data_IF_849853180012
#
_entry.id   IF_849853180012
#
_cell.length_a   1.000
_cell.length_b   1.000
_cell.length_c   1.000
_cell.angle_alpha   90.00
_cell.angle_beta   90.00
_cell.angle_gamma   90.00
#
_symmetry.space_group_name_H-M   'P 1'
#
loop_
_entity.id
_entity.type
_entity.pdbx_description
1 polymer ?
#
# COMPACT_ATOMS: atom_id res chain seq x y z
N UNK A 1 6.91 25.82 3.45
CA UNK A 1 6.24 24.41 3.63
C UNK A 1 7.57 23.48 4.31
N UNK A 2 7.18 22.97 5.30
CA UNK A 2 8.48 22.32 5.99
C UNK A 2 8.60 20.74 4.96
N UNK A 3 9.87 20.77 5.32
CA UNK A 3 10.27 19.09 4.71
C UNK A 3 9.54 18.04 4.76
N UNK A 4 9.06 17.90 5.94
CA UNK A 4 8.29 16.61 6.71
C UNK A 4 6.99 16.65 5.59
N UNK A 5 6.29 17.93 5.15
CA UNK A 5 5.16 18.01 4.87
C UNK A 5 5.35 17.68 3.38
N UNK A 6 6.19 18.13 2.65
CA UNK A 6 6.83 17.59 1.48
C UNK A 6 7.08 16.18 0.91
N UNK A 7 7.56 15.65 2.20
CA UNK A 7 8.16 13.84 2.00
C UNK A 7 6.63 13.24 2.66
N UNK A 8 5.70 13.88 3.27
CA UNK A 8 4.50 12.83 3.38
C UNK A 8 3.37 13.09 1.97
N UNK A 9 3.38 14.22 1.78
CA UNK A 9 2.78 14.87 0.29
C UNK A 9 3.42 13.88 -1.31
N UNK A 10 4.42 14.04 -1.34
CA UNK A 10 5.18 13.08 -1.86
C UNK A 10 4.50 11.20 -1.96
N UNK A 11 5.01 10.85 -0.91
CA UNK A 11 4.55 9.65 -0.85
C UNK A 11 3.01 8.80 -1.12
N UNK A 12 2.55 9.95 -0.19
CA UNK A 12 0.55 10.06 -0.99
C UNK A 12 0.14 10.36 -2.71
N UNK A 13 1.07 11.24 -3.20
CA UNK A 13 0.77 11.48 -4.72
C UNK A 13 1.42 9.92 -5.56
N UNK A 14 2.45 9.23 -4.80
CA UNK A 14 3.43 8.20 -4.99
C UNK A 14 2.27 7.18 -5.07
N UNK A 15 1.85 6.49 -3.79
CA UNK A 15 0.91 5.60 -3.83
C UNK A 15 -0.52 5.70 -4.52
N UNK A 16 -0.69 7.02 -4.84
CA UNK A 16 -2.21 7.39 -5.91
C UNK A 16 -1.89 7.15 -7.07
N UNK A 17 -0.98 7.07 -7.98
CA UNK A 17 -0.36 7.06 -9.39
C UNK A 17 -0.32 5.60 -9.29
N UNK A 18 0.21 5.12 -8.32
CA UNK A 18 0.52 3.67 -8.57
C UNK A 18 -0.60 2.60 -8.48
N UNK A 19 -1.80 3.38 -7.50
CA UNK A 19 -3.26 3.25 -7.57
C UNK A 19 -3.78 2.93 -8.53
N UNK A 20 -3.80 3.98 -9.33
CA UNK A 20 -4.74 4.55 -10.73
C UNK A 20 -4.41 3.40 -11.59
N UNK A 21 -2.99 3.51 -11.61
CA UNK A 21 -2.55 2.40 -12.95
C UNK A 21 -2.88 1.15 -12.70
N UNK A 22 -2.70 0.60 -11.16
CA UNK A 22 -3.23 -0.83 -10.97
C UNK A 22 -4.59 -0.83 -11.60
N UNK A 23 -5.51 0.47 -10.59
CA UNK A 23 -7.01 -0.42 -10.72
C UNK A 23 -7.62 -0.07 -12.58
N UNK A 24 -6.80 1.04 -13.27
CA UNK A 24 -7.08 0.88 -14.98
C UNK A 24 -6.47 -0.22 -15.37
N UNK A 25 -5.45 -0.41 -15.15
CA UNK A 25 -5.15 -1.85 -15.91
C UNK A 25 -5.92 -3.17 -15.55
N UNK A 26 -6.98 -3.48 -14.64
CA UNK A 26 -7.52 -4.30 -14.16
C UNK A 26 -8.85 -4.04 -14.68
N UNK A 27 -9.50 -3.11 -14.96
CA UNK A 27 -10.64 -2.60 -15.24
C UNK A 27 -10.78 -2.68 -16.76
N UNK A 28 -9.83 -1.97 -17.57
CA UNK A 28 -9.48 -2.41 -19.00
C UNK A 28 -8.87 -3.97 -19.19
N UNK A 29 -8.62 -4.57 -18.61
CA UNK A 29 -8.05 -6.71 -18.26
C UNK A 29 -7.36 -6.38 -19.32
N UNK A 30 -5.74 -5.28 -19.16
CA UNK A 30 -4.48 -5.26 -19.74
C UNK A 30 -3.24 -5.66 -18.71
N UNK A 31 -3.34 -6.97 -18.79
CA UNK A 31 -2.10 -7.60 -18.23
C UNK A 31 -0.66 -7.32 -18.04
N UNK A 32 -0.20 -6.67 -19.58
CA UNK A 32 1.04 -5.88 -19.64
C UNK A 32 1.67 -4.75 -18.95
N UNK A 33 -0.17 -3.81 -18.81
CA UNK A 33 -0.03 -2.30 -18.37
C UNK A 33 0.25 -2.81 -16.82
N UNK A 34 -0.59 -3.51 -16.01
CA UNK A 34 -0.39 -4.39 -14.65
C UNK A 34 0.90 -4.57 -14.90
N UNK A 35 1.42 -5.99 -15.17
CA UNK A 35 2.99 -6.47 -15.06
C UNK A 35 4.00 -4.84 -15.25
N UNK A 36 3.83 -3.98 -15.64
CA UNK A 36 4.54 -2.98 -15.92
C UNK A 36 4.68 -2.10 -14.75
N UNK A 37 3.24 -1.99 -14.41
CA UNK A 37 2.88 -1.33 -13.25
C UNK A 37 3.70 -1.71 -11.79
N UNK A 38 3.56 -2.83 -11.72
CA UNK A 38 3.43 -3.75 -10.47
C UNK A 38 5.50 -3.99 -10.67
N UNK A 39 6.21 -4.08 -11.70
CA UNK A 39 7.32 -4.32 -11.95
C UNK A 39 8.21 -2.81 -11.44
N UNK A 40 7.72 -1.71 -12.20
CA UNK A 40 7.72 -0.08 -11.26
C UNK A 40 7.72 -0.05 -10.57
N UNK A 41 6.46 -0.47 -9.97
CA UNK A 41 6.26 -0.18 -8.13
C UNK A 41 7.61 -0.88 -7.44
N UNK A 42 8.09 -2.17 -7.68
CA UNK A 42 9.03 -3.14 -6.82
C UNK A 42 10.20 -2.04 -7.04
N UNK A 43 10.63 -1.69 -8.03
CA UNK A 43 11.63 -0.94 -8.89
C UNK A 43 12.15 0.29 -7.40
N UNK A 44 10.95 1.10 -7.76
CA UNK A 44 10.95 2.31 -7.33
C UNK A 44 10.72 2.13 -5.19
N UNK A 45 10.31 1.16 -4.84
CA UNK A 45 9.92 1.07 -3.36
C UNK A 45 11.14 -0.24 -2.89
N UNK A 46 12.12 -0.60 -3.84
CA UNK A 46 13.24 -1.06 -3.22
C UNK A 46 12.65 -2.80 -3.02
N UNK A 47 11.79 -3.56 -3.78
CA UNK A 47 11.26 -4.52 -2.90
C UNK A 47 11.10 -5.77 -4.38
N UNK A 48 11.35 -5.19 -5.58
CA UNK A 48 11.94 -6.36 -6.60
C UNK A 48 12.89 -7.17 -6.45
N UNK A 49 14.05 -6.77 -6.07
CA UNK A 49 14.73 -7.91 -5.18
C UNK A 49 14.78 -8.87 -4.21
N UNK A 50 13.74 -8.89 -4.22
CA UNK A 50 12.52 -10.26 -2.93
C UNK A 50 12.12 -11.26 -4.35
N UNK A 51 12.63 -11.00 -5.28
CA UNK A 51 11.70 -12.11 -6.72
C UNK A 51 12.86 -12.06 -7.47
N UNK A 52 13.54 -12.95 -7.73
CA UNK A 52 14.21 -13.38 -9.01
C UNK A 52 13.92 -13.04 -10.11
N UNK A 53 14.65 -12.39 -10.95
CA UNK A 53 14.56 -11.86 -12.08
C UNK A 53 13.93 -12.90 -13.09
N UNK A 54 14.30 -13.89 -12.92
CA UNK A 54 14.03 -15.33 -14.12
C UNK A 54 12.06 -15.88 -13.38
N UNK A 55 11.98 -15.45 -12.23
CA UNK A 55 10.51 -15.58 -11.28
C UNK A 55 9.41 -14.13 -11.78
N UNK A 56 10.35 -13.12 -11.94
CA UNK A 56 9.23 -11.92 -12.15
C UNK A 56 7.89 -11.91 -13.11
N UNK A 57 8.04 -12.16 -13.74
CA UNK A 57 6.27 -12.41 -14.42
C UNK A 57 5.57 -13.50 -14.26
N UNK A 58 6.18 -14.83 -13.71
CA UNK A 58 5.46 -15.65 -13.27
C UNK A 58 4.74 -15.00 -11.86
N UNK A 59 5.54 -13.74 -10.86
CA UNK A 59 5.31 -13.46 -9.64
C UNK A 59 4.10 -12.63 -10.21
N UNK A 60 4.64 -11.40 -11.31
CA UNK A 60 3.19 -11.05 -11.95
C UNK A 60 2.26 -11.49 -12.19
N UNK A 61 2.01 -12.82 -12.91
CA UNK A 61 1.02 -13.18 -13.28
C UNK A 61 0.13 -14.04 -12.52
N UNK A 62 0.67 -14.06 -10.80
CA UNK A 62 0.11 -15.08 -9.70
C UNK A 62 -1.00 -13.62 -9.65
N UNK A 63 -0.17 -12.59 -9.29
CA UNK A 63 -1.16 -11.47 -8.77
C UNK A 63 -2.16 -11.11 -9.71
N UNK A 64 -1.94 -10.82 -11.21
CA UNK A 64 -3.02 -11.00 -12.10
C UNK A 64 -3.89 -11.82 -12.06
N UNK A 65 -3.80 -13.11 -12.07
CA UNK A 65 -4.78 -13.92 -12.09
C UNK A 65 -5.91 -13.81 -10.31
N UNK A 66 -4.91 -13.38 -9.60
CA UNK A 66 -5.64 -13.70 -8.13
C UNK A 66 -6.33 -12.34 -7.98
N UNK A 67 -5.85 -11.40 -9.10
CA UNK A 67 -6.59 -9.57 -8.96
C UNK A 67 -8.07 -9.57 -8.12
N UNK A 68 -8.84 -10.42 -8.65
CA UNK A 68 -10.44 -10.48 -8.15
C UNK A 68 -10.43 -10.38 -6.69
N UNK A 69 -9.69 -11.86 -6.07
CA UNK A 69 -9.19 -12.15 -4.92
C UNK A 69 -8.54 -11.13 -3.80
N UNK A 70 -7.40 -10.23 -5.06
CA UNK A 70 -7.29 -9.45 -4.13
C UNK A 70 -8.08 -7.59 -3.95
N UNK A 71 -9.26 -7.69 -5.00
CA UNK A 71 -10.22 -6.62 -4.99
C UNK A 71 -11.21 -7.06 -3.73
N UNK A 72 -11.37 -8.00 -3.70
CA UNK A 72 -12.68 -8.94 -2.31
C UNK A 72 -11.63 -8.95 -1.15
N UNK A 73 -10.40 -8.82 -0.83
CA UNK A 73 -9.81 -9.14 0.43
C UNK A 73 -9.53 -10.63 0.74
N UNK A 74 -9.91 -11.72 -0.41
CA UNK A 74 -9.50 -13.30 -0.21
C UNK A 74 -8.39 -13.72 -0.57
N UNK A 75 -6.93 -12.92 -1.04
CA UNK A 75 -5.70 -13.87 -1.59
C UNK A 75 -5.18 -13.58 -0.15
N UNK A 76 -4.58 -14.97 -0.05
CA UNK A 76 -3.70 -15.19 0.53
C UNK A 76 -2.05 -15.08 -0.25
N UNK A 77 -1.59 -13.17 0.11
CA UNK A 77 -0.31 -12.51 -0.46
C UNK A 77 1.08 -13.18 0.58
N UNK A 78 0.54 -13.83 1.69
CA UNK A 78 1.84 -14.41 3.00
C UNK A 78 2.77 -15.20 2.65
N UNK A 79 2.86 -16.13 1.63
CA UNK A 79 3.69 -17.11 0.62
C UNK A 79 4.53 -16.48 -0.58
N UNK A 80 5.49 -16.15 -0.71
CA UNK A 80 6.58 -16.15 -1.69
C UNK A 80 6.56 -14.61 -1.60
N UNK A 81 7.76 -13.67 -1.48
CA UNK A 81 7.74 -12.07 -1.60
C UNK A 81 6.44 -11.45 -0.72
N UNK A 82 6.64 -11.95 0.59
CA UNK A 82 5.06 -11.16 1.33
C UNK A 82 4.94 -9.68 0.82
N UNK A 83 6.30 -9.29 1.48
CA UNK A 83 6.18 -7.55 1.17
C UNK A 83 6.01 -7.30 0.44
N UNK A 84 6.13 -7.50 -1.09
CA UNK A 84 5.96 -7.00 -2.23
C UNK A 84 4.86 -7.11 -2.18
N UNK A 85 4.24 -8.58 -2.65
CA UNK A 85 2.67 -8.70 -2.36
C UNK A 85 1.96 -7.57 -1.71
N UNK A 86 2.38 -7.62 -0.41
CA UNK A 86 1.69 -6.36 0.14
C UNK A 86 1.33 -5.23 0.21
N UNK A 87 2.42 -4.74 -0.80
CA UNK A 87 1.85 -3.77 -1.00
C UNK A 87 1.24 -3.78 -2.33
N UNK A 88 1.63 -4.58 -3.43
CA UNK A 88 0.55 -3.95 -4.05
C UNK A 88 -1.37 -4.54 -3.69
N UNK A 89 -1.34 -5.59 -2.63
CA UNK A 89 -2.51 -5.22 -2.64
C UNK A 89 -3.35 -4.51 -1.58
N UNK A 90 -2.17 -3.53 -0.90
CA UNK A 90 -2.33 -2.49 -0.12
C UNK A 90 -3.01 -1.09 -1.45
N UNK A 91 -2.40 -1.29 -2.28
CA UNK A 91 -2.46 -0.18 -3.26
C UNK A 91 -4.33 -0.45 -4.38
N UNK A 92 -4.75 -2.27 -4.70
CA UNK A 92 -5.40 -2.53 -4.80
C UNK A 92 -6.51 -2.25 -3.98
N UNK A 93 -7.04 -2.44 -2.75
CA UNK A 93 -7.72 -2.73 -1.50
C UNK A 93 -7.20 -2.43 -0.30
N UNK A 94 -6.80 -1.03 -0.13
CA UNK A 94 -6.44 -0.34 0.71
C UNK A 94 -7.71 -0.57 2.12
N UNK A 95 -8.97 -0.82 1.69
CA UNK A 95 -9.74 -0.90 3.02
C UNK A 95 -9.77 -2.20 3.45
N UNK A 96 -9.13 -2.73 2.96
CA UNK A 96 -9.11 -4.48 3.57
C UNK A 96 -7.60 -4.73 3.92
N UNK A 97 -6.35 -4.30 2.75
CA UNK A 97 -4.93 -4.56 3.59
C UNK A 97 -4.78 -3.36 3.91
N UNK A 98 -5.26 -2.52 5.39
CA UNK A 98 -4.67 -1.29 5.86
C UNK A 98 -3.38 -1.12 6.17
N UNK A 99 -2.26 -1.97 6.38
CA UNK A 99 -1.09 -1.48 6.74
C UNK A 99 -0.28 -2.32 5.55
N UNK A 100 1.03 -2.42 5.22
CA UNK A 100 1.93 -2.80 4.38
C UNK A 100 2.89 -3.62 4.90
N UNK A 101 3.28 -4.69 4.95
CA UNK A 101 3.99 -5.87 5.58
C UNK A 101 5.26 -5.47 5.07
N UNK A 102 6.09 -4.89 6.02
CA UNK A 102 7.75 -4.69 5.97
C UNK A 102 8.39 -4.12 7.32
N UNK A 103 9.43 -4.45 7.44
CA UNK A 103 10.37 -4.04 8.75
C UNK A 103 10.03 -3.35 9.34
N UNK A 104 9.90 -1.49 8.97
CA UNK A 104 9.42 -1.06 9.72
C UNK A 104 7.67 -0.56 10.23
N UNK A 105 7.18 -0.81 9.44
CA UNK A 105 5.44 -1.30 10.42
C UNK A 105 5.72 -2.21 11.21
N UNK A 106 6.59 -3.76 10.80
CA UNK A 106 6.26 -4.15 12.20
C UNK A 106 6.78 -3.35 13.10
N UNK A 107 8.16 -3.06 13.41
CA UNK A 107 8.71 -2.50 14.30
C UNK A 107 7.80 -1.34 14.84
N UNK A 108 7.13 -0.60 14.55
CA UNK A 108 6.39 0.70 14.98
C UNK A 108 5.36 0.01 15.37
N UNK A 109 5.00 -1.45 15.10
CA UNK A 109 3.84 -2.05 16.37
C UNK A 109 4.45 -2.83 17.26
N UNK A 110 5.77 -2.73 16.87
CA UNK A 110 6.28 -3.76 18.19
C UNK A 110 6.51 -5.42 17.82
N UNK A 111 6.02 -6.00 16.50
CA UNK A 111 5.77 -6.76 16.04
C UNK A 111 6.61 -7.58 15.17
N UNK A 112 7.75 -7.24 15.76
CA UNK A 112 8.92 -7.34 14.91
C UNK A 112 8.91 -9.16 14.09
N UNK A 113 8.68 -10.13 15.03
CA UNK A 113 8.26 -11.59 14.77
C UNK A 113 7.13 -11.87 13.64
N UNK A 114 6.30 -10.71 13.92
CA UNK A 114 5.06 -11.22 13.08
C UNK A 114 5.29 -11.79 11.69
N UNK A 115 4.52 -13.12 11.73
CA UNK A 115 4.51 -13.73 10.64
C UNK A 115 3.50 -13.05 9.32
N UNK A 116 3.63 -13.19 8.26
CA UNK A 116 2.92 -13.04 7.54
C UNK A 116 1.45 -13.25 7.29
N UNK A 117 1.43 -14.34 7.63
CA UNK A 117 -0.31 -14.89 7.94
C UNK A 117 -1.17 -13.88 9.13
N UNK A 118 -0.28 -13.48 9.92
CA UNK A 118 -0.96 -13.20 11.10
C UNK A 118 -0.85 -11.82 11.02
N UNK A 119 -0.11 -11.21 10.02
CA UNK A 119 -0.25 -9.33 9.83
C UNK A 119 -1.29 -9.04 9.65
N UNK A 120 -2.72 -9.45 8.95
CA UNK A 120 -3.67 -9.09 8.68
C UNK A 120 -4.62 -8.57 10.19
N UNK A 121 -4.43 -9.74 11.22
CA UNK A 121 -4.93 -9.33 12.27
C UNK A 121 -4.60 -8.12 13.11
N UNK A 122 -3.21 -8.25 13.07
CA UNK A 122 -2.01 -7.35 13.74
C UNK A 122 -2.42 -5.87 12.96
N UNK A 123 -2.73 -5.92 12.05
CA UNK A 123 -2.87 -4.37 11.57
C UNK A 123 -4.34 -3.90 11.69
N UNK A 124 -5.05 -5.17 11.29
CA UNK A 124 -6.64 -4.34 11.77
C UNK A 124 -6.81 -4.16 13.46
N UNK A 125 -6.24 -4.62 13.89
CA UNK A 125 -6.19 -4.32 15.25
C UNK A 125 -6.12 -3.14 15.33
N UNK A 126 -4.37 -2.80 15.46
CA UNK A 126 -3.96 -1.54 15.64
C UNK A 126 -5.05 -0.31 14.70
N UNK A 127 -5.67 -0.40 13.48
CA UNK A 127 -6.13 0.17 12.83
C UNK A 127 -7.40 0.74 13.81
N UNK A 128 -8.07 0.10 14.25
CA UNK A 128 -9.16 0.44 15.12
C UNK A 128 -8.98 0.69 16.85
N UNK A 129 -7.46 0.30 17.17
CA UNK A 129 -7.43 0.84 18.41
C UNK A 129 -6.96 2.49 18.25
N UNK A 130 -6.25 3.00 17.22
CA UNK A 130 -5.90 3.97 17.09
C UNK A 130 -6.77 5.17 15.83
N UNK A 131 -7.53 4.46 15.17
CA UNK A 131 -8.52 5.26 14.42
C UNK A 131 -8.58 6.51 14.65
N UNK A 132 -9.29 6.85 15.48
CA UNK A 132 -9.77 7.97 16.53
C UNK A 132 -8.40 9.14 17.10
N UNK A 133 -7.22 8.21 17.00
CA UNK A 133 -5.75 9.25 17.25
C UNK A 133 -5.80 10.33 15.89
N UNK A 134 -5.84 9.62 14.56
CA UNK A 134 -5.74 9.62 13.61
C UNK A 134 -6.85 11.17 13.53
N UNK A 135 -7.68 11.19 14.13
CA UNK A 135 -8.41 12.95 13.77
C UNK A 135 -7.66 13.84 13.37
N UNK A 136 -6.21 14.10 13.61
CA UNK A 136 -5.24 14.84 13.25
C UNK A 136 -4.95 14.80 12.54
N UNK A 137 -4.81 13.69 11.68
CA UNK A 137 -4.52 13.85 9.90
C UNK A 137 -5.96 14.15 9.11
N UNK A 138 -6.95 14.26 9.87
CA UNK A 138 -8.30 14.59 8.91
C UNK A 138 -8.02 16.38 8.54
N UNK A 139 -7.41 16.73 8.73
CA UNK A 139 -7.26 18.42 7.94
C UNK A 139 -6.19 17.92 6.89
N UNK A 140 -5.07 17.13 6.91
CA UNK A 140 -4.57 16.53 5.53
C UNK A 140 -4.98 15.82 4.87
N UNK A 141 -5.54 14.81 5.03
CA UNK A 141 -6.41 14.32 4.49
C UNK A 141 -7.49 14.76 3.08
N UNK A 142 -8.37 15.75 4.18
CA UNK A 142 -9.25 16.69 3.17
C UNK A 142 -8.36 17.73 2.56
N UNK A 143 -7.16 18.21 2.51
CA UNK A 143 -6.09 18.51 2.02
C UNK A 143 -5.99 18.01 0.77
N UNK A 144 -5.31 17.12 0.46
CA UNK A 144 -4.65 15.90 -0.32
C UNK A 144 -6.02 15.55 -1.09
N UNK A 145 -7.43 15.51 -0.92
CA UNK A 145 -8.72 15.02 -1.25
C UNK A 145 -9.09 15.87 -1.90
N UNK A 146 -8.62 16.87 -1.66
CA UNK A 146 -9.26 18.72 -2.35
C UNK A 146 -8.42 18.84 -3.56
N UNK A 147 -6.94 18.24 -3.71
CA UNK A 147 -5.95 18.85 -4.54
C UNK A 147 -5.76 17.42 -5.42
N UNK A 148 -6.49 16.27 -5.59
CA UNK A 148 -5.75 15.26 -6.29
C UNK A 148 -7.33 14.84 -6.93
N UNK A 149 -8.39 14.41 -5.98
CA UNK A 149 -10.07 14.56 -6.26
C UNK A 149 -10.62 14.67 -7.99
N UNK A 150 -9.53 15.24 -9.11
CA UNK A 150 -9.90 15.84 -10.00
C UNK A 150 -8.49 15.06 -11.12
N UNK A 151 -7.52 14.90 -10.36
CA UNK A 151 -6.64 14.26 -11.15
C UNK A 151 -6.07 12.59 -10.63
N UNK A 152 -6.90 12.31 -9.52
CA UNK A 152 -7.44 11.02 -9.62
C UNK A 152 -8.70 10.15 -9.14
N UNK A 153 -9.03 8.96 -10.16
CA UNK A 153 -10.40 8.97 -9.89
C UNK A 153 -10.95 8.12 -8.55
N UNK A 154 -9.63 7.42 -8.33
CA UNK A 154 -9.61 6.27 -7.30
C UNK A 154 -9.00 7.33 -6.00
N UNK A 155 -8.92 8.40 -5.91
CA UNK A 155 -8.70 9.55 -4.73
C UNK A 155 -10.12 9.32 -4.01
N UNK A 156 -10.43 8.38 -2.76
CA UNK A 156 -11.34 8.63 -1.95
C UNK A 156 -10.70 8.75 -0.40
N UNK A 157 -11.40 9.48 0.51
CA UNK A 157 -10.97 10.12 1.67
C UNK A 157 -10.88 9.09 2.18
N UNK A 158 -11.57 8.12 2.39
CA UNK A 158 -10.97 6.57 3.32
C UNK A 158 -9.40 6.24 2.74
N UNK A 159 -9.18 5.72 1.57
CA UNK A 159 -7.85 5.46 0.80
C UNK A 159 -7.04 6.48 1.91
N UNK A 160 -7.18 7.74 1.24
CA UNK A 160 -6.25 8.85 2.06
C UNK A 160 -5.98 9.00 3.24
N UNK A 161 -6.98 8.63 3.95
CA UNK A 161 -6.49 8.55 5.36
C UNK A 161 -5.77 6.79 5.83
N UNK A 162 -6.07 5.85 5.08
CA UNK A 162 -4.94 4.99 5.19
C UNK A 162 -4.09 5.03 4.70
N UNK A 163 -3.78 5.62 3.61
CA UNK A 163 -2.06 5.79 2.96
C UNK A 163 -1.80 6.76 4.17
N UNK A 164 -2.03 7.78 4.41
CA UNK A 164 -1.00 8.62 6.13
C UNK A 164 -0.99 7.78 7.01
N UNK A 165 -1.76 6.93 7.49
CA UNK A 165 -1.93 6.11 8.77
C UNK A 165 -0.22 5.18 8.45
N UNK A 166 -0.67 4.49 7.31
CA UNK A 166 0.82 3.65 6.95
C UNK A 166 1.67 4.75 6.65
N UNK A 167 2.14 5.64 6.25
CA UNK A 167 2.97 6.60 6.41
C UNK A 167 3.48 7.28 7.43
N UNK A 168 2.50 7.36 8.41
CA UNK A 168 2.95 7.78 9.82
C UNK A 168 3.46 7.02 10.30
N UNK A 169 3.35 4.96 10.52
CA UNK A 169 4.00 4.42 11.03
C UNK A 169 4.92 4.02 10.45
N UNK A 170 4.99 4.20 9.08
CA UNK A 170 6.84 3.77 8.44
C UNK A 170 7.47 5.47 8.90
N UNK A 171 7.11 6.44 9.41
CA UNK A 171 8.39 7.13 9.76
C UNK A 171 8.99 7.49 11.14
N UNK A 172 7.60 6.78 11.55
CA UNK A 172 7.93 6.51 13.55
C UNK A 172 8.70 6.48 14.31
N UNK A 173 9.74 5.30 13.54
CA UNK A 173 11.27 4.58 13.92
C UNK A 173 12.32 5.87 13.64
N UNK A 174 12.36 7.15 12.97
CA UNK A 174 13.16 8.02 12.81
C UNK A 174 13.11 8.81 13.62
N UNK A 175 11.99 9.26 14.79
CA UNK A 175 12.14 9.82 15.68
C UNK A 175 12.29 9.47 17.05
N UNK A 176 12.77 7.90 17.33
CA UNK A 176 13.20 7.49 18.54
C UNK A 176 14.72 7.03 18.04
#
# INVERSE_FOLDING_TARGET
MDSEDFKSEFNIYAKLIYREWLMEAIEKNEYESFMKCVLNLGTEWHVIRTVKKENQKDFCKNLWNNRKNIQNGTYNWWTGAPSYKSKVCFLINPQYYKLIYDSRNRDALNKKNCKPANWQNASDKYYEEHKEKFHKLEKDVNKYYEKYKKEFLKSEKDVLKIFEIDYYLWTKEKQS
#
